data_IF_372376180868
#
_entry.id   IF_372376180868
#
_cell.length_a   1.000
_cell.length_b   1.000
_cell.length_c   1.000
_cell.angle_alpha   90.00
_cell.angle_beta   90.00
_cell.angle_gamma   90.00
#
_symmetry.space_group_name_H-M   'P 1'
#
loop_
_entity.id
_entity.type
_entity.pdbx_description
1 polymer ?
2 non-polymer ?
3 non-polymer ?
4 non-polymer ?
5 non-polymer ?
6 water ?
#
# COMPACT_ATOMS: atom_id res chain seq x y z
N UNK A 24 -14.63 21.98 2.99
CA UNK A 24 -15.75 21.63 2.11
C UNK A 24 -15.49 22.15 0.70
N UNK A 25 -14.56 23.09 0.59
CA UNK A 25 -14.14 23.58 -0.71
C UNK A 25 -13.63 22.39 -1.50
N UNK A 26 -12.62 21.71 -0.95
CA UNK A 26 -11.97 20.61 -1.64
C UNK A 26 -12.91 19.45 -1.90
N UNK A 27 -13.93 19.28 -1.05
CA UNK A 27 -14.90 18.20 -1.21
C UNK A 27 -15.80 18.37 -2.43
N UNK A 28 -16.28 19.59 -2.62
CA UNK A 28 -17.17 19.87 -3.75
C UNK A 28 -16.46 19.59 -5.07
N UNK A 29 -15.26 20.14 -5.21
CA UNK A 29 -14.46 19.97 -6.41
C UNK A 29 -14.21 18.50 -6.67
N UNK A 30 -13.95 17.73 -5.61
CA UNK A 30 -13.65 16.32 -5.76
C UNK A 30 -14.91 15.54 -6.11
N UNK A 31 -15.99 15.84 -5.41
CA UNK A 31 -17.25 15.14 -5.63
C UNK A 31 -17.82 15.44 -7.02
N UNK A 32 -17.52 16.65 -7.50
CA UNK A 32 -18.02 17.11 -8.80
C UNK A 32 -17.24 16.56 -9.99
N UNK A 33 -15.99 16.17 -9.77
CA UNK A 33 -15.10 15.82 -10.87
C UNK A 33 -15.44 14.50 -11.56
N UNK A 34 -15.08 14.38 -12.84
CA UNK A 34 -15.13 13.11 -13.54
C UNK A 34 -13.83 12.34 -13.30
N UNK A 35 -13.93 11.03 -13.21
CA UNK A 35 -12.80 10.18 -12.88
C UNK A 35 -12.35 9.43 -14.12
N UNK A 36 -11.13 9.73 -14.60
CA UNK A 36 -10.70 9.10 -15.85
C UNK A 36 -10.45 7.63 -15.61
N UNK A 37 -10.27 6.88 -16.69
CA UNK A 37 -10.11 5.44 -16.57
C UNK A 37 -8.78 5.14 -15.89
N UNK A 38 -8.66 3.89 -15.44
CA UNK A 38 -7.46 3.42 -14.80
C UNK A 38 -6.34 3.59 -15.79
N UNK A 39 -6.63 3.31 -17.06
CA UNK A 39 -5.66 3.39 -18.15
C UNK A 39 -5.15 4.81 -18.32
N UNK A 40 -6.05 5.78 -18.34
CA UNK A 40 -5.63 7.17 -18.51
C UNK A 40 -4.77 7.62 -17.34
N UNK A 41 -5.01 7.01 -16.17
CA UNK A 41 -4.35 7.44 -14.93
C UNK A 41 -3.07 6.65 -14.64
N UNK A 42 -2.81 5.61 -15.43
CA UNK A 42 -1.56 4.87 -15.34
C UNK A 42 -1.46 4.07 -14.04
N UNK A 43 -2.52 4.07 -13.25
CA UNK A 43 -2.47 3.37 -11.97
C UNK A 43 -2.38 1.84 -12.08
N UNK A 44 -2.37 1.32 -13.31
CA UNK A 44 -2.16 -0.13 -13.52
C UNK A 44 -0.70 -0.51 -13.68
N UNK A 45 0.16 0.49 -13.84
CA UNK A 45 1.59 0.25 -14.08
C UNK A 45 2.33 0.10 -12.78
N UNK A 46 3.18 -0.92 -12.67
CA UNK A 46 4.03 -1.07 -11.49
C UNK A 46 5.01 0.10 -11.32
N UNK A 47 5.29 0.80 -12.42
CA UNK A 47 6.35 1.80 -12.45
C UNK A 47 5.78 3.20 -12.25
N UNK A 48 4.48 3.24 -11.95
CA UNK A 48 3.76 4.48 -11.65
C UNK A 48 4.46 5.43 -10.68
N UNK A 49 4.28 6.73 -10.91
CA UNK A 49 4.85 7.73 -10.01
C UNK A 49 3.88 8.87 -9.80
N UNK A 50 3.91 9.47 -8.61
CA UNK A 50 2.93 10.47 -8.23
C UNK A 50 3.48 11.90 -8.23
N UNK A 51 4.78 12.05 -8.50
CA UNK A 51 5.42 13.37 -8.45
C UNK A 51 4.71 14.45 -9.27
N UNK A 52 4.14 14.04 -10.41
CA UNK A 52 3.49 14.94 -11.36
C UNK A 52 2.06 15.28 -10.96
N UNK A 53 1.56 14.62 -9.92
CA UNK A 53 0.14 14.70 -9.56
C UNK A 53 -0.13 15.68 -8.43
N UNK A 54 -1.26 16.38 -8.52
CA UNK A 54 -1.72 17.25 -7.44
C UNK A 54 -2.52 16.41 -6.46
N UNK A 55 -2.72 16.93 -5.25
CA UNK A 55 -3.54 16.23 -4.25
C UNK A 55 -4.87 15.78 -4.82
N UNK A 56 -5.58 16.69 -5.48
CA UNK A 56 -6.85 16.37 -6.12
C UNK A 56 -6.74 15.16 -7.04
N UNK A 57 -5.66 15.11 -7.82
CA UNK A 57 -5.48 14.01 -8.77
C UNK A 57 -5.21 12.67 -8.09
N UNK A 58 -4.56 12.72 -6.92
CA UNK A 58 -4.32 11.47 -6.20
C UNK A 58 -5.67 10.99 -5.65
N UNK A 59 -6.49 11.94 -5.23
CA UNK A 59 -7.84 11.63 -4.77
C UNK A 59 -8.66 10.93 -5.86
N UNK A 60 -8.59 11.45 -7.09
CA UNK A 60 -9.31 10.84 -8.21
C UNK A 60 -8.79 9.45 -8.53
N UNK A 61 -7.46 9.31 -8.49
CA UNK A 61 -6.83 8.00 -8.68
C UNK A 61 -7.34 7.02 -7.63
N UNK A 62 -7.44 7.48 -6.40
CA UNK A 62 -7.94 6.61 -5.34
C UNK A 62 -9.39 6.22 -5.61
N UNK A 63 -10.21 7.16 -6.07
CA UNK A 63 -11.58 6.79 -6.42
C UNK A 63 -11.54 5.72 -7.51
N UNK A 64 -10.69 5.91 -8.51
CA UNK A 64 -10.66 4.96 -9.62
C UNK A 64 -10.27 3.54 -9.15
N UNK A 65 -9.40 3.50 -8.14
CA UNK A 65 -9.00 2.21 -7.55
C UNK A 65 -10.21 1.49 -6.92
N UNK A 66 -10.95 2.19 -6.09
CA UNK A 66 -12.14 1.58 -5.52
C UNK A 66 -13.10 1.11 -6.63
N UNK A 67 -13.28 1.95 -7.65
CA UNK A 67 -14.27 1.65 -8.69
C UNK A 67 -13.91 0.42 -9.50
N UNK A 68 -12.68 0.35 -9.98
CA UNK A 68 -12.30 -0.74 -10.87
C UNK A 68 -12.03 -2.05 -10.15
N UNK A 69 -11.93 -1.98 -8.84
CA UNK A 69 -11.87 -3.20 -8.04
C UNK A 69 -13.28 -3.65 -7.68
N UNK A 70 -14.27 -2.91 -8.18
CA UNK A 70 -15.67 -3.28 -8.05
C UNK A 70 -16.21 -3.03 -6.65
N UNK A 71 -15.45 -2.26 -5.87
CA UNK A 71 -15.78 -2.07 -4.47
C UNK A 71 -16.96 -1.14 -4.27
N UNK A 72 -17.06 -0.13 -5.12
CA UNK A 72 -18.13 0.86 -5.02
C UNK A 72 -19.47 0.22 -5.37
N UNK A 73 -19.45 -0.59 -6.41
CA UNK A 73 -20.61 -1.37 -6.80
C UNK A 73 -21.03 -2.39 -5.73
N UNK A 74 -20.14 -3.32 -5.42
CA UNK A 74 -20.50 -4.46 -4.60
C UNK A 74 -20.90 -4.12 -3.16
N UNK A 75 -20.53 -2.94 -2.69
CA UNK A 75 -20.73 -2.57 -1.29
C UNK A 75 -21.48 -1.26 -1.18
N UNK A 76 -22.06 -0.86 -2.32
CA UNK A 76 -22.98 0.26 -2.38
C UNK A 76 -22.44 1.50 -1.70
N UNK A 77 -21.19 1.84 -2.00
CA UNK A 77 -20.64 3.06 -1.43
C UNK A 77 -21.27 4.26 -2.11
N UNK A 78 -21.62 5.27 -1.34
CA UNK A 78 -22.14 6.49 -1.91
C UNK A 78 -20.98 7.40 -2.29
N UNK A 79 -21.08 7.99 -3.46
CA UNK A 79 -19.99 8.76 -4.02
C UNK A 79 -19.42 9.77 -3.03
N UNK A 80 -20.27 10.63 -2.49
CA UNK A 80 -19.79 11.71 -1.64
C UNK A 80 -19.20 11.20 -0.33
N UNK A 81 -19.63 10.02 0.10
CA UNK A 81 -19.08 9.42 1.31
C UNK A 81 -17.66 8.93 1.03
N UNK A 82 -17.48 8.21 -0.07
CA UNK A 82 -16.15 7.81 -0.51
C UNK A 82 -15.23 9.03 -0.64
N UNK A 83 -15.69 10.05 -1.36
CA UNK A 83 -14.90 11.28 -1.50
C UNK A 83 -14.49 11.85 -0.16
N UNK A 84 -15.45 11.98 0.75
CA UNK A 84 -15.15 12.58 2.04
C UNK A 84 -14.16 11.68 2.81
N UNK A 85 -14.32 10.38 2.64
CA UNK A 85 -13.45 9.45 3.35
C UNK A 85 -11.99 9.56 2.89
N UNK A 86 -11.81 9.65 1.58
CA UNK A 86 -10.48 9.84 0.99
C UNK A 86 -9.88 11.16 1.50
N UNK A 87 -10.69 12.20 1.52
CA UNK A 87 -10.19 13.48 2.01
C UNK A 87 -9.81 13.41 3.49
N UNK A 88 -10.64 12.73 4.26
CA UNK A 88 -10.31 12.52 5.65
C UNK A 88 -9.00 11.76 5.80
N UNK A 89 -8.83 10.68 5.07
CA UNK A 89 -7.59 9.92 5.16
C UNK A 89 -6.42 10.83 4.82
N UNK A 90 -6.46 11.42 3.62
CA UNK A 90 -5.41 12.34 3.18
C UNK A 90 -5.07 13.37 4.25
N UNK A 91 -6.12 13.94 4.85
CA UNK A 91 -5.98 14.98 5.83
C UNK A 91 -5.25 14.51 7.10
N UNK A 92 -5.41 13.24 7.46
CA UNK A 92 -4.77 12.77 8.69
C UNK A 92 -3.38 12.19 8.51
N UNK A 93 -2.79 12.45 7.36
CA UNK A 93 -1.35 12.28 7.22
C UNK A 93 -0.74 13.67 7.40
N UNK A 94 0.49 13.71 7.89
CA UNK A 94 1.17 14.98 8.12
C UNK A 94 2.07 15.37 6.95
N UNK A 95 1.78 16.51 6.33
CA UNK A 95 2.50 16.99 5.17
C UNK A 95 3.94 17.32 5.52
N UNK A 96 4.15 17.68 6.78
CA UNK A 96 5.44 18.09 7.30
C UNK A 96 6.45 16.93 7.44
N UNK A 97 6.01 15.72 7.13
CA UNK A 97 6.86 14.53 7.25
C UNK A 97 7.32 14.06 5.87
N UNK A 98 8.64 13.96 5.70
CA UNK A 98 9.23 13.84 4.38
C UNK A 98 8.74 12.63 3.55
N UNK A 99 8.68 11.47 4.17
CA UNK A 99 8.34 10.26 3.45
C UNK A 99 7.01 9.69 3.95
N UNK A 100 6.86 9.58 5.26
CA UNK A 100 5.65 8.96 5.82
C UNK A 100 4.48 9.92 5.81
N UNK A 101 3.96 10.17 4.61
CA UNK A 101 2.87 11.11 4.44
C UNK A 101 1.86 10.54 3.45
N UNK A 102 0.87 11.34 3.09
CA UNK A 102 -0.18 10.86 2.21
C UNK A 102 0.35 10.25 0.91
N UNK A 103 1.40 10.85 0.36
CA UNK A 103 1.92 10.35 -0.92
C UNK A 103 2.38 8.90 -0.79
N UNK A 104 3.01 8.58 0.33
CA UNK A 104 3.44 7.21 0.59
C UNK A 104 2.27 6.26 0.67
N UNK A 105 1.25 6.68 1.41
CA UNK A 105 0.02 5.89 1.56
C UNK A 105 -0.62 5.68 0.21
N UNK A 106 -0.70 6.77 -0.55
CA UNK A 106 -1.27 6.73 -1.88
C UNK A 106 -0.51 5.76 -2.79
N UNK A 107 0.81 5.84 -2.78
CA UNK A 107 1.63 4.93 -3.58
C UNK A 107 1.48 3.49 -3.13
N UNK A 108 1.38 3.29 -1.81
CA UNK A 108 1.20 1.94 -1.30
C UNK A 108 -0.09 1.35 -1.86
N UNK A 109 -1.15 2.17 -1.89
CA UNK A 109 -2.43 1.70 -2.45
C UNK A 109 -2.40 1.46 -3.97
N UNK A 110 -1.72 2.34 -4.69
CA UNK A 110 -1.54 2.13 -6.13
C UNK A 110 -0.79 0.82 -6.40
N UNK A 111 0.27 0.54 -5.64
CA UNK A 111 0.93 -0.76 -5.81
C UNK A 111 -0.02 -1.93 -5.52
N UNK A 112 -0.85 -1.79 -4.48
CA UNK A 112 -1.79 -2.85 -4.13
C UNK A 112 -2.71 -3.01 -5.33
N UNK A 113 -3.16 -1.89 -5.88
CA UNK A 113 -4.03 -1.93 -7.05
C UNK A 113 -3.37 -2.64 -8.23
N UNK A 114 -2.14 -2.23 -8.53
CA UNK A 114 -1.40 -2.79 -9.65
C UNK A 114 -1.22 -4.29 -9.48
N UNK A 115 -0.92 -4.72 -8.26
CA UNK A 115 -0.65 -6.13 -8.01
C UNK A 115 -1.91 -6.94 -8.15
N UNK A 116 -3.03 -6.34 -7.75
CA UNK A 116 -4.33 -7.02 -7.89
C UNK A 116 -4.69 -7.20 -9.36
N UNK A 117 -4.59 -6.10 -10.13
CA UNK A 117 -4.93 -6.06 -11.54
C UNK A 117 -3.85 -6.66 -12.44
N UNK A 118 -2.82 -5.88 -12.76
CA UNK A 118 -1.71 -6.36 -13.60
C UNK A 118 -0.97 -7.57 -12.99
N UNK A 119 -0.90 -7.61 -11.66
CA UNK A 119 -0.26 -8.72 -10.99
C UNK A 119 -1.19 -9.91 -10.86
N UNK A 120 -2.46 -9.69 -11.18
CA UNK A 120 -3.44 -10.77 -11.26
C UNK A 120 -3.72 -11.47 -9.92
N UNK A 121 -3.41 -10.80 -8.81
CA UNK A 121 -3.71 -11.35 -7.49
C UNK A 121 -5.21 -11.27 -7.18
N UNK A 122 -5.89 -10.33 -7.82
CA UNK A 122 -7.33 -10.13 -7.64
C UNK A 122 -8.10 -11.44 -7.53
N UNK A 123 -7.91 -12.31 -8.53
CA UNK A 123 -8.71 -13.51 -8.64
C UNK A 123 -8.44 -14.52 -7.52
N UNK A 124 -7.36 -14.29 -6.77
CA UNK A 124 -7.02 -15.18 -5.66
C UNK A 124 -7.71 -14.79 -4.36
N UNK A 125 -8.37 -13.64 -4.34
CA UNK A 125 -8.88 -13.09 -3.08
C UNK A 125 -10.39 -12.88 -3.10
N UNK A 126 -11.02 -12.75 -1.92
CA UNK A 126 -12.43 -12.40 -1.87
C UNK A 126 -12.60 -10.88 -1.98
N UNK A 127 -13.79 -10.45 -2.38
CA UNK A 127 -14.11 -9.03 -2.41
C UNK A 127 -13.83 -8.37 -1.06
N UNK A 128 -14.18 -9.04 0.03
CA UNK A 128 -13.96 -8.49 1.35
C UNK A 128 -12.46 -8.32 1.63
N UNK A 129 -11.67 -9.31 1.25
CA UNK A 129 -10.21 -9.21 1.38
C UNK A 129 -9.66 -8.01 0.59
N UNK A 130 -10.13 -7.83 -0.63
CA UNK A 130 -9.67 -6.75 -1.49
C UNK A 130 -10.08 -5.39 -0.93
N UNK A 131 -11.32 -5.29 -0.48
CA UNK A 131 -11.83 -4.09 0.16
C UNK A 131 -10.91 -3.72 1.32
N UNK A 132 -10.56 -4.72 2.12
CA UNK A 132 -9.75 -4.50 3.34
C UNK A 132 -8.30 -4.15 3.04
N UNK A 133 -7.71 -4.80 2.04
CA UNK A 133 -6.33 -4.47 1.65
C UNK A 133 -6.21 -3.04 1.14
N UNK A 134 -7.18 -2.62 0.33
CA UNK A 134 -7.16 -1.28 -0.25
C UNK A 134 -7.26 -0.26 0.85
N UNK A 135 -8.18 -0.48 1.77
CA UNK A 135 -8.37 0.44 2.88
C UNK A 135 -7.14 0.47 3.76
N UNK A 136 -6.62 -0.71 4.09
CA UNK A 136 -5.42 -0.82 4.93
C UNK A 136 -4.22 -0.13 4.26
N UNK A 137 -4.05 -0.33 2.95
CA UNK A 137 -2.93 0.25 2.23
C UNK A 137 -2.94 1.77 2.39
N UNK A 138 -4.10 2.39 2.16
CA UNK A 138 -4.26 3.85 2.33
C UNK A 138 -4.11 4.32 3.76
N UNK A 139 -4.44 3.47 4.72
CA UNK A 139 -4.54 3.91 6.11
C UNK A 139 -3.37 3.46 6.98
N UNK A 140 -2.53 2.56 6.46
CA UNK A 140 -1.52 1.84 7.29
C UNK A 140 -0.49 2.72 8.01
N UNK A 141 -0.40 3.98 7.63
CA UNK A 141 0.59 4.86 8.27
C UNK A 141 -0.05 6.14 8.80
N UNK A 142 -1.37 6.14 8.95
CA UNK A 142 -2.10 7.34 9.39
C UNK A 142 -1.49 8.03 10.59
N UNK A 143 -1.31 9.35 10.48
CA UNK A 143 -0.81 10.17 11.59
C UNK A 143 0.62 9.87 11.98
N UNK A 144 1.38 9.25 11.08
CA UNK A 144 2.81 9.00 11.29
C UNK A 144 3.57 10.32 11.53
N UNK A 145 4.44 10.35 12.54
CA UNK A 145 5.09 11.62 12.87
C UNK A 145 6.54 11.69 12.38
N UNK A 146 6.98 10.64 11.70
CA UNK A 146 8.34 10.55 11.24
C UNK A 146 9.05 9.53 12.12
N UNK A 147 9.88 8.69 11.52
CA UNK A 147 10.59 7.67 12.27
C UNK A 147 11.33 8.23 13.50
N UNK A 148 11.88 9.43 13.37
CA UNK A 148 12.61 10.07 14.47
C UNK A 148 11.73 10.69 15.58
N UNK A 149 10.43 10.45 15.51
CA UNK A 149 9.55 10.78 16.62
C UNK A 149 8.81 9.53 17.12
N UNK A 150 9.17 9.06 18.31
CA UNK A 150 8.62 7.82 18.83
C UNK A 150 8.96 7.63 20.31
N UNK A 166 4.24 -3.87 17.60
CA UNK A 166 3.48 -3.15 16.59
C UNK A 166 2.69 -2.04 17.24
N UNK A 167 3.29 -1.39 18.23
CA UNK A 167 2.53 -0.42 19.01
C UNK A 167 2.18 0.80 18.19
N UNK A 168 3.08 1.20 17.29
CA UNK A 168 2.75 2.30 16.42
C UNK A 168 1.69 1.89 15.38
N UNK A 169 1.75 0.65 14.92
CA UNK A 169 0.75 0.19 13.96
C UNK A 169 -0.64 0.11 14.60
N UNK A 170 -0.70 -0.08 15.92
CA UNK A 170 -1.99 -0.06 16.60
C UNK A 170 -2.58 1.34 16.52
N UNK A 171 -1.72 2.34 16.63
CA UNK A 171 -2.14 3.72 16.49
C UNK A 171 -2.68 4.03 15.07
N UNK A 172 -2.00 3.52 14.04
CA UNK A 172 -2.44 3.77 12.67
C UNK A 172 -3.81 3.16 12.43
N UNK A 173 -4.04 1.96 12.93
CA UNK A 173 -5.34 1.32 12.78
C UNK A 173 -6.42 2.04 13.60
N UNK A 174 -6.04 2.48 14.79
CA UNK A 174 -6.97 3.26 15.58
C UNK A 174 -7.42 4.48 14.79
N UNK A 175 -6.48 5.17 14.15
CA UNK A 175 -6.81 6.30 13.29
C UNK A 175 -7.75 5.87 12.16
N UNK A 176 -7.44 4.74 11.54
CA UNK A 176 -8.26 4.21 10.47
C UNK A 176 -9.70 4.03 10.92
N UNK A 177 -9.89 3.35 12.06
CA UNK A 177 -11.21 3.08 12.62
C UNK A 177 -11.97 4.37 12.92
N UNK A 178 -11.28 5.36 13.50
CA UNK A 178 -11.94 6.63 13.82
C UNK A 178 -12.49 7.31 12.57
N UNK A 179 -11.77 7.23 11.47
CA UNK A 179 -12.25 7.82 10.23
C UNK A 179 -13.39 6.99 9.70
N UNK A 180 -13.25 5.67 9.73
CA UNK A 180 -14.32 4.82 9.22
C UNK A 180 -15.66 5.03 9.94
N UNK A 181 -15.60 5.53 11.17
CA UNK A 181 -16.81 5.69 11.97
C UNK A 181 -17.31 7.12 12.05
N UNK A 182 -16.57 8.04 11.42
CA UNK A 182 -16.96 9.44 11.42
C UNK A 182 -18.18 9.68 10.53
N UNK A 183 -19.08 10.58 10.96
CA UNK A 183 -20.25 10.98 10.18
C UNK A 183 -19.86 11.43 8.77
N UNK A 184 -20.49 10.85 7.76
CA UNK A 184 -20.21 11.19 6.38
C UNK A 184 -19.08 10.39 5.75
N UNK A 185 -18.27 9.73 6.57
CA UNK A 185 -17.12 8.95 6.07
C UNK A 185 -17.31 7.46 6.14
N UNK A 186 -18.53 7.00 6.38
CA UNK A 186 -18.76 5.57 6.58
C UNK A 186 -18.86 4.72 5.32
N UNK A 187 -17.73 4.54 4.64
CA UNK A 187 -17.70 3.78 3.38
C UNK A 187 -18.05 2.30 3.56
N UNK A 188 -18.13 1.85 4.81
CA UNK A 188 -18.47 0.45 5.07
C UNK A 188 -19.95 0.25 5.44
N UNK A 189 -20.72 1.33 5.43
CA UNK A 189 -22.11 1.27 5.87
C UNK A 189 -22.95 0.25 5.09
N UNK A 190 -22.55 -0.06 3.87
CA UNK A 190 -23.33 -0.96 3.03
C UNK A 190 -23.04 -2.43 3.31
N UNK A 191 -22.05 -2.70 4.16
CA UNK A 191 -21.74 -4.06 4.56
C UNK A 191 -22.69 -4.53 5.65
N UNK A 192 -23.03 -5.82 5.65
CA UNK A 192 -23.78 -6.39 6.77
C UNK A 192 -22.88 -6.40 8.00
N UNK A 193 -23.46 -6.62 9.17
CA UNK A 193 -22.67 -6.61 10.41
C UNK A 193 -21.59 -7.70 10.40
N UNK A 194 -21.94 -8.87 9.84
CA UNK A 194 -21.00 -9.96 9.71
C UNK A 194 -19.84 -9.60 8.77
N UNK A 195 -20.18 -9.09 7.59
CA UNK A 195 -19.17 -8.64 6.65
C UNK A 195 -18.31 -7.56 7.27
N UNK A 196 -18.96 -6.68 8.02
CA UNK A 196 -18.27 -5.55 8.63
C UNK A 196 -17.19 -6.00 9.60
N UNK A 197 -17.52 -6.97 10.45
CA UNK A 197 -16.55 -7.47 11.43
C UNK A 197 -15.38 -8.19 10.74
N UNK A 198 -15.69 -8.95 9.71
CA UNK A 198 -14.66 -9.69 9.00
C UNK A 198 -13.69 -8.70 8.33
N UNK A 199 -14.23 -7.62 7.79
CA UNK A 199 -13.44 -6.61 7.12
C UNK A 199 -12.51 -5.85 8.09
N UNK A 200 -13.05 -5.42 9.23
CA UNK A 200 -12.21 -4.77 10.24
C UNK A 200 -11.06 -5.63 10.71
N UNK A 201 -11.31 -6.94 10.81
CA UNK A 201 -10.29 -7.85 11.31
C UNK A 201 -9.18 -7.93 10.27
N UNK A 202 -9.57 -8.13 9.02
CA UNK A 202 -8.58 -8.14 7.94
C UNK A 202 -7.81 -6.81 7.89
N UNK A 203 -8.52 -5.69 7.94
CA UNK A 203 -7.86 -4.38 7.94
C UNK A 203 -6.84 -4.27 9.07
N UNK A 204 -7.22 -4.72 10.26
CA UNK A 204 -6.38 -4.57 11.45
C UNK A 204 -5.10 -5.37 11.29
N UNK A 205 -5.25 -6.63 10.91
CA UNK A 205 -4.14 -7.54 10.64
C UNK A 205 -3.25 -6.97 9.55
N UNK A 206 -3.88 -6.44 8.51
CA UNK A 206 -3.16 -5.87 7.37
C UNK A 206 -2.29 -4.71 7.84
N UNK A 207 -2.83 -3.84 8.67
CA UNK A 207 -2.06 -2.68 9.13
C UNK A 207 -0.97 -3.10 10.10
N UNK A 208 -1.28 -4.06 10.97
CA UNK A 208 -0.28 -4.56 11.92
C UNK A 208 0.85 -5.24 11.17
N UNK A 209 0.51 -5.92 10.09
CA UNK A 209 1.51 -6.58 9.25
C UNK A 209 2.60 -5.64 8.72
N UNK A 210 2.31 -4.34 8.63
CA UNK A 210 3.29 -3.37 8.11
C UNK A 210 4.42 -3.04 9.09
N UNK A 211 4.37 -3.69 10.25
CA UNK A 211 5.46 -3.62 11.21
C UNK A 211 6.58 -4.52 10.69
N UNK A 212 7.72 -3.93 10.34
CA UNK A 212 8.75 -4.74 9.70
C UNK A 212 9.21 -5.88 10.62
N UNK A 213 9.08 -5.70 11.93
CA UNK A 213 9.48 -6.74 12.87
C UNK A 213 8.56 -7.95 12.74
N UNK A 214 7.26 -7.70 12.62
CA UNK A 214 6.30 -8.76 12.37
C UNK A 214 6.63 -9.45 11.06
N UNK A 215 6.97 -8.66 10.04
CA UNK A 215 7.30 -9.22 8.75
C UNK A 215 8.49 -10.19 8.85
N UNK A 216 9.55 -9.75 9.52
CA UNK A 216 10.73 -10.59 9.71
C UNK A 216 10.37 -11.84 10.51
N UNK A 217 9.55 -11.68 11.53
CA UNK A 217 9.09 -12.79 12.34
C UNK A 217 8.34 -13.83 11.50
N UNK A 218 7.49 -13.37 10.60
CA UNK A 218 6.54 -14.27 9.93
C UNK A 218 6.96 -14.78 8.56
N UNK A 219 7.94 -14.14 7.94
CA UNK A 219 8.26 -14.46 6.56
C UNK A 219 8.88 -15.85 6.42
N UNK A 220 9.63 -16.25 7.45
CA UNK A 220 10.23 -17.57 7.49
C UNK A 220 9.26 -18.63 7.01
N UNK A 221 8.10 -18.70 7.68
CA UNK A 221 7.09 -19.67 7.31
C UNK A 221 6.66 -19.57 5.85
N UNK A 222 6.49 -18.33 5.38
CA UNK A 222 6.02 -18.09 4.02
C UNK A 222 7.01 -18.61 2.98
N UNK A 223 8.29 -18.29 3.16
CA UNK A 223 9.33 -18.72 2.22
C UNK A 223 9.49 -20.23 2.23
N UNK A 224 9.58 -20.77 3.44
CA UNK A 224 9.61 -22.21 3.63
C UNK A 224 8.51 -22.91 2.83
N UNK A 225 7.27 -22.43 2.98
CA UNK A 225 6.13 -22.98 2.25
C UNK A 225 6.30 -22.90 0.74
N UNK A 226 6.79 -21.77 0.27
CA UNK A 226 7.04 -21.57 -1.15
C UNK A 226 8.15 -22.51 -1.63
N UNK A 227 9.24 -22.59 -0.86
CA UNK A 227 10.37 -23.47 -1.13
C UNK A 227 9.89 -24.87 -1.51
N UNK A 228 9.04 -25.42 -0.64
CA UNK A 228 8.51 -26.78 -0.79
C UNK A 228 7.33 -26.87 -1.76
N UNK A 229 7.04 -25.79 -2.46
CA UNK A 229 5.88 -25.76 -3.34
C UNK A 229 4.64 -26.29 -2.61
N UNK A 230 4.58 -26.00 -1.31
CA UNK A 230 3.43 -26.40 -0.48
C UNK A 230 2.45 -25.25 -0.28
N UNK A 231 2.79 -24.06 -0.77
CA UNK A 231 1.97 -22.89 -0.53
C UNK A 231 0.55 -23.06 -1.07
N UNK A 232 -0.42 -22.78 -0.21
CA UNK A 232 -1.82 -23.03 -0.51
C UNK A 232 -2.76 -21.96 0.05
N UNK A 233 -3.38 -21.18 -0.83
CA UNK A 233 -4.24 -20.09 -0.42
C UNK A 233 -5.58 -20.54 0.15
N UNK A 234 -5.91 -21.82 -0.04
CA UNK A 234 -7.18 -22.34 0.45
C UNK A 234 -7.18 -22.46 1.97
N UNK A 235 -5.99 -22.60 2.54
CA UNK A 235 -5.84 -22.67 4.00
C UNK A 235 -5.93 -21.27 4.59
N UNK A 236 -6.85 -21.07 5.54
CA UNK A 236 -7.03 -19.79 6.21
C UNK A 236 -5.72 -19.20 6.76
N UNK A 237 -4.92 -20.02 7.43
CA UNK A 237 -3.71 -19.51 8.07
C UNK A 237 -2.72 -18.95 7.03
N UNK A 238 -2.68 -19.60 5.88
CA UNK A 238 -1.76 -19.21 4.82
C UNK A 238 -2.28 -18.00 4.04
N UNK A 239 -3.60 -17.94 3.86
CA UNK A 239 -4.26 -16.78 3.25
C UNK A 239 -3.92 -15.53 4.04
N UNK A 240 -4.18 -15.57 5.34
CA UNK A 240 -3.83 -14.47 6.23
C UNK A 240 -2.33 -14.14 6.14
N UNK A 241 -1.48 -15.15 6.06
CA UNK A 241 -0.04 -14.91 5.97
C UNK A 241 0.29 -14.21 4.65
N UNK A 242 -0.29 -14.70 3.56
CA UNK A 242 -0.09 -14.05 2.27
C UNK A 242 -0.49 -12.58 2.30
N UNK A 243 -1.67 -12.29 2.87
CA UNK A 243 -2.13 -10.91 2.92
C UNK A 243 -1.12 -10.02 3.64
N UNK A 244 -0.49 -10.56 4.69
CA UNK A 244 0.52 -9.83 5.45
C UNK A 244 1.71 -9.52 4.57
N UNK A 245 2.18 -10.53 3.86
CA UNK A 245 3.32 -10.38 2.97
C UNK A 245 2.98 -9.37 1.87
N UNK A 246 1.80 -9.50 1.29
CA UNK A 246 1.35 -8.58 0.24
C UNK A 246 1.38 -7.12 0.72
N UNK A 247 0.97 -6.89 1.96
CA UNK A 247 1.01 -5.55 2.54
C UNK A 247 2.43 -5.01 2.60
N UNK A 248 3.37 -5.83 3.05
CA UNK A 248 4.76 -5.40 3.14
C UNK A 248 5.32 -5.10 1.75
N UNK A 249 5.01 -5.98 0.80
CA UNK A 249 5.43 -5.80 -0.60
C UNK A 249 5.01 -4.45 -1.16
N UNK A 250 3.77 -4.04 -0.89
CA UNK A 250 3.28 -2.74 -1.41
C UNK A 250 3.87 -1.57 -0.64
N UNK A 251 3.98 -1.75 0.67
CA UNK A 251 4.50 -0.74 1.57
C UNK A 251 5.93 -0.36 1.16
N UNK A 252 6.68 -1.31 0.62
CA UNK A 252 8.10 -1.07 0.31
C UNK A 252 8.30 -0.82 -1.18
N UNK A 253 7.19 -0.62 -1.90
CA UNK A 253 7.16 -0.69 -3.36
C UNK A 253 8.07 0.33 -4.04
N UNK A 254 8.38 1.42 -3.34
CA UNK A 254 9.27 2.44 -3.85
C UNK A 254 10.63 1.84 -4.24
N UNK A 255 11.02 0.77 -3.56
CA UNK A 255 12.31 0.15 -3.79
C UNK A 255 12.33 -0.55 -5.16
N UNK A 256 11.15 -0.65 -5.78
CA UNK A 256 11.03 -1.37 -7.05
C UNK A 256 10.94 -0.42 -8.25
N UNK A 257 10.84 0.87 -7.98
CA UNK A 257 10.52 1.86 -9.03
C UNK A 257 11.68 2.11 -10.01
N UNK A 258 11.36 2.66 -11.20
CA UNK A 258 12.44 3.02 -12.13
C UNK A 258 13.46 3.90 -11.42
N UNK A 259 14.75 3.64 -11.69
CA UNK A 259 15.85 4.30 -10.98
C UNK A 259 15.69 5.81 -10.69
N UNK A 260 15.31 6.61 -11.70
CA UNK A 260 15.17 8.05 -11.42
C UNK A 260 14.13 8.33 -10.33
N UNK A 261 13.06 7.54 -10.32
CA UNK A 261 12.05 7.65 -9.28
C UNK A 261 12.56 7.14 -7.92
N UNK A 262 13.07 5.91 -7.88
CA UNK A 262 13.69 5.38 -6.65
C UNK A 262 14.71 6.35 -6.03
N UNK A 263 15.61 6.91 -6.84
CA UNK A 263 16.56 7.88 -6.31
C UNK A 263 15.84 8.98 -5.58
N UNK A 264 14.75 9.44 -6.17
CA UNK A 264 14.00 10.56 -5.62
C UNK A 264 13.34 10.20 -4.27
N UNK A 265 12.75 9.02 -4.21
CA UNK A 265 12.07 8.61 -2.99
C UNK A 265 13.09 8.33 -1.90
N UNK A 266 14.20 7.69 -2.27
CA UNK A 266 15.27 7.41 -1.31
C UNK A 266 15.71 8.72 -0.68
N UNK A 267 15.64 9.80 -1.44
CA UNK A 267 16.01 11.10 -0.93
C UNK A 267 15.03 11.52 0.16
N UNK A 268 13.74 11.25 -0.08
CA UNK A 268 12.73 11.60 0.90
C UNK A 268 12.95 10.81 2.18
N UNK A 269 13.16 9.50 2.03
CA UNK A 269 13.44 8.61 3.14
C UNK A 269 14.65 9.09 3.95
N UNK A 270 15.72 9.48 3.24
CA UNK A 270 16.93 9.95 3.91
C UNK A 270 16.68 11.28 4.63
N UNK A 271 15.91 12.14 4.01
CA UNK A 271 15.52 13.40 4.63
C UNK A 271 14.80 13.13 5.96
N UNK A 272 13.84 12.21 5.95
CA UNK A 272 13.13 11.86 7.19
C UNK A 272 14.06 11.21 8.22
N UNK A 273 14.85 10.22 7.78
CA UNK A 273 15.76 9.50 8.69
C UNK A 273 16.79 10.39 9.36
N UNK A 274 17.35 11.35 8.64
CA UNK A 274 18.53 12.06 9.11
C UNK A 274 18.33 13.56 9.28
N UNK A 275 17.51 14.15 8.42
CA UNK A 275 17.27 15.59 8.44
C UNK A 275 15.98 15.98 9.16
N UNK A 276 15.42 15.09 9.96
CA UNK A 276 14.19 15.42 10.70
C UNK A 276 14.15 14.76 12.08
N UNK A 298 26.65 9.36 1.75
CA UNK A 298 27.75 8.55 1.23
C UNK A 298 27.69 7.10 1.73
N UNK A 299 27.03 6.89 2.87
CA UNK A 299 26.78 5.52 3.35
C UNK A 299 25.38 5.05 2.92
N UNK A 300 24.64 5.94 2.28
CA UNK A 300 23.29 5.61 1.83
C UNK A 300 23.23 4.50 0.79
N UNK A 301 24.12 4.53 -0.21
CA UNK A 301 23.99 3.46 -1.21
C UNK A 301 24.22 2.06 -0.64
N UNK A 302 25.15 1.90 0.31
CA UNK A 302 25.39 0.59 0.89
C UNK A 302 24.25 0.21 1.83
N UNK A 303 23.70 1.20 2.53
CA UNK A 303 22.47 0.98 3.29
C UNK A 303 21.31 0.46 2.41
N UNK A 304 21.11 1.08 1.25
CA UNK A 304 20.03 0.64 0.37
C UNK A 304 20.25 -0.80 -0.06
N UNK A 305 21.49 -1.13 -0.39
CA UNK A 305 21.85 -2.49 -0.81
C UNK A 305 21.59 -3.49 0.33
N UNK A 306 21.93 -3.11 1.56
CA UNK A 306 21.67 -3.95 2.72
C UNK A 306 20.19 -4.19 2.94
N UNK A 307 19.42 -3.13 2.74
CA UNK A 307 17.97 -3.17 2.88
C UNK A 307 17.36 -4.03 1.80
N UNK A 308 17.81 -3.85 0.56
CA UNK A 308 17.32 -4.67 -0.52
C UNK A 308 17.62 -6.14 -0.28
N UNK A 309 18.85 -6.44 0.13
CA UNK A 309 19.24 -7.84 0.40
C UNK A 309 18.54 -8.45 1.59
N UNK A 310 18.50 -7.72 2.70
CA UNK A 310 17.92 -8.22 3.95
C UNK A 310 16.40 -8.33 3.91
N UNK A 311 15.73 -7.34 3.31
CA UNK A 311 14.28 -7.27 3.41
C UNK A 311 13.51 -7.54 2.12
N UNK A 312 13.97 -6.96 1.01
CA UNK A 312 13.12 -6.86 -0.20
C UNK A 312 13.17 -8.01 -1.19
N UNK A 313 14.38 -8.40 -1.60
CA UNK A 313 14.53 -9.39 -2.67
C UNK A 313 13.73 -10.66 -2.46
N UNK A 314 13.89 -11.30 -1.31
CA UNK A 314 13.21 -12.56 -1.07
C UNK A 314 11.71 -12.40 -1.14
N UNK A 315 11.21 -11.28 -0.60
CA UNK A 315 9.79 -10.99 -0.64
C UNK A 315 9.27 -10.94 -2.08
N UNK A 316 9.91 -10.13 -2.93
CA UNK A 316 9.41 -10.02 -4.31
C UNK A 316 9.64 -11.31 -5.11
N UNK A 317 10.66 -12.08 -4.71
CA UNK A 317 10.88 -13.41 -5.28
C UNK A 317 9.69 -14.30 -4.95
N UNK A 318 9.38 -14.44 -3.66
CA UNK A 318 8.21 -15.23 -3.23
C UNK A 318 6.91 -14.77 -3.91
N UNK A 319 6.72 -13.45 -3.98
CA UNK A 319 5.53 -12.89 -4.57
C UNK A 319 5.40 -13.26 -6.04
N UNK A 320 6.53 -13.28 -6.74
CA UNK A 320 6.52 -13.69 -8.14
C UNK A 320 6.15 -15.18 -8.27
N UNK A 321 6.65 -16.00 -7.36
CA UNK A 321 6.30 -17.42 -7.32
C UNK A 321 4.79 -17.63 -7.13
N UNK A 322 4.18 -16.76 -6.33
CA UNK A 322 2.74 -16.81 -6.14
C UNK A 322 2.03 -16.38 -7.42
N UNK A 323 2.62 -15.40 -8.12
CA UNK A 323 2.03 -14.88 -9.35
C UNK A 323 3.06 -14.28 -10.27
N UNK A 324 3.33 -14.99 -11.37
CA UNK A 324 4.37 -14.60 -12.30
C UNK A 324 4.21 -13.15 -12.76
N UNK A 325 2.98 -12.63 -12.78
CA UNK A 325 2.77 -11.29 -13.29
C UNK A 325 3.24 -10.17 -12.37
N UNK A 326 3.58 -10.53 -11.14
CA UNK A 326 4.19 -9.58 -10.21
C UNK A 326 5.69 -9.42 -10.43
N UNK A 327 6.22 -10.14 -11.41
CA UNK A 327 7.66 -10.09 -11.74
C UNK A 327 8.24 -8.68 -11.84
N UNK A 328 7.51 -7.74 -12.46
CA UNK A 328 8.06 -6.38 -12.61
C UNK A 328 8.52 -5.73 -11.29
N UNK A 329 7.97 -6.14 -10.15
CA UNK A 329 8.39 -5.60 -8.85
C UNK A 329 9.75 -6.17 -8.51
N UNK A 330 9.89 -7.48 -8.73
CA UNK A 330 11.17 -8.13 -8.53
C UNK A 330 12.23 -7.53 -9.44
N UNK A 331 11.89 -7.43 -10.72
CA UNK A 331 12.78 -6.89 -11.73
C UNK A 331 13.21 -5.48 -11.37
N UNK A 332 12.26 -4.62 -11.04
CA UNK A 332 12.58 -3.27 -10.67
C UNK A 332 13.51 -3.23 -9.46
N UNK A 333 13.28 -4.13 -8.51
CA UNK A 333 14.09 -4.17 -7.29
C UNK A 333 15.54 -4.56 -7.59
N UNK A 334 15.73 -5.53 -8.48
CA UNK A 334 17.06 -5.99 -8.88
C UNK A 334 17.84 -4.90 -9.58
N UNK A 335 17.18 -4.18 -10.48
CA UNK A 335 17.83 -3.10 -11.20
C UNK A 335 18.27 -2.02 -10.21
N UNK A 336 17.40 -1.70 -9.26
CA UNK A 336 17.79 -0.70 -8.27
C UNK A 336 18.99 -1.15 -7.45
N UNK A 337 19.05 -2.45 -7.16
CA UNK A 337 20.19 -2.94 -6.41
C UNK A 337 21.47 -2.71 -7.21
N UNK A 338 21.39 -2.96 -8.52
CA UNK A 338 22.54 -2.73 -9.39
C UNK A 338 23.01 -1.29 -9.26
N UNK A 339 22.06 -0.36 -9.35
CA UNK A 339 22.40 1.06 -9.32
C UNK A 339 22.99 1.49 -7.98
N UNK A 340 22.41 1.02 -6.88
CA UNK A 340 22.93 1.40 -5.57
C UNK A 340 24.28 0.72 -5.33
N UNK A 341 24.40 -0.53 -5.75
CA UNK A 341 25.65 -1.28 -5.60
C UNK A 341 26.81 -0.56 -6.30
N UNK A 342 26.60 -0.14 -7.55
CA UNK A 342 27.56 0.68 -8.29
C UNK A 342 27.96 1.97 -7.55
N UNK A 343 26.98 2.72 -7.03
CA UNK A 343 27.30 3.91 -6.27
C UNK A 343 28.07 3.57 -5.00
N UNK A 344 27.84 2.37 -4.48
CA UNK A 344 28.48 1.94 -3.26
C UNK A 344 30.01 1.95 -3.39
N UNK A 345 30.49 2.12 -4.61
CA UNK A 345 31.92 2.14 -4.89
C UNK A 345 32.31 3.38 -5.71
X LIG B 1 16.85 0.51 9.35
X LIG B 1 16.16 0.61 10.68
X LIG B 1 14.75 0.36 10.59
X LIG B 1 14.18 -0.54 11.58
X LIG B 1 14.30 0.24 9.24
X LIG B 1 15.05 -0.84 8.50
X LIG B 1 16.47 -0.65 8.57
X LIG B 1 17.32 -1.02 7.23
X LIG B 1 18.72 -1.36 7.55
X LIG B 1 16.63 -2.15 6.56
X LIG B 1 17.34 0.44 6.21
X LIG B 1 16.21 0.73 5.43
X LIG B 1 18.46 1.28 6.22
X LIG B 1 18.45 2.44 5.40
X LIG B 1 17.32 2.74 4.62
X LIG B 1 17.29 3.88 3.80
X LIG B 1 17.88 5.10 4.20
X LIG B 1 17.92 6.22 3.16
X LIG B 1 17.28 5.94 1.79
X LIG B 1 16.20 1.89 4.64
X LIG B 1 14.96 2.13 3.80
X LIG B 1 13.75 2.00 4.37
X LIG B 1 15.09 2.42 2.49
X LIG B 1 13.98 2.63 1.70
X LIG B 1 14.16 2.93 0.37
X LIG B 1 12.69 2.52 2.28
X LIG B 1 11.43 2.73 1.41
X LIG B 1 10.98 1.55 0.61
X LIG B 1 12.61 2.18 3.66
X LIG B 1 11.30 2.04 4.42
X LIG B 1 10.97 3.33 5.15
X LIG C 1 4.68 2.36 8.98
X LIG D 1 8.05 -0.11 14.19
X LIG D 1 8.48 -1.28 14.80
X LIG D 1 7.40 -0.25 12.85
X LIG D 1 7.08 0.90 12.12
X LIG D 1 6.80 2.09 12.80
X LIG D 1 7.25 3.38 12.20
X LIG D 1 8.39 3.38 11.43
X LIG E 1 4.48 2.46 5.20
#
# INVERSE_FOLDING_TARGET
>A
MGSSHHHHHHSSGLVPRGSHMEETRELQSLAAAVVPSAQTLKITDFSFSDFELSDLETALCTIRMFTDLNLVQNFQMKHEVLCRWILSVKKNYRKNVAYHNWRHAFNTAQCMFAALKAGKIQNKLTDLEILALLIAALSHDLDHRGVNNSYIQRSEHPLAQLYCHSIMEHHHFDQCLMILNSPGNQILSGLSIEEYKTTLKIIKQAILATDLALYIKRRGEFFELIRKNQFNLEDPHQKELFLAMLMTACDLSAITKPWPIQQRIAELVATEFFDQGDRERKELNIEPTDLMNREKKNKIPSMQVGFIDAICLQLYEALTHVSEDCFPLLDGCRKNRQKWQALAEQQ
>B hetero
1 NI0 CAQ CAO NBC CAD CAP CAR NBD SBE OAF OAG CAV CAJ CAH CAI CAX OAU CAN CAK CAA CAY CAZ NAS NAT CBB OAE CBA CAM CAC CAW CAL CAB
>C hetero
1 MG MG
>D hetero
1 PEG C1 O1 C2 O2 C3 C4 O4
>E hetero
1 ZN ZN
#
